data_IF_498429191069
#
_entry.id   IF_498429191069
#
_cell.length_a   1.000
_cell.length_b   1.000
_cell.length_c   1.000
_cell.angle_alpha   90.00
_cell.angle_beta   90.00
_cell.angle_gamma   90.00
#
_symmetry.space_group_name_H-M   'P 1'
#
loop_
_entity.id
_entity.type
_entity.pdbx_description
1 polymer ?
#
# COMPACT_ATOMS: atom_id res chain seq x y z
N UNK A 1 -42.20 47.53 -9.39
CA UNK A 1 -41.85 47.50 -11.10
C UNK A 1 -41.92 45.90 -11.49
N UNK A 2 -42.79 45.35 -11.77
CA UNK A 2 -42.77 44.07 -12.41
C UNK A 2 -41.99 43.74 -13.76
N UNK A 3 -40.92 43.58 -13.81
CA UNK A 3 -39.51 43.20 -14.78
C UNK A 3 -40.79 42.29 -15.86
N UNK A 4 -41.72 43.15 -16.76
CA UNK A 4 -41.69 41.99 -17.39
C UNK A 4 -40.89 42.21 -18.71
N UNK A 5 -40.29 40.78 -19.15
CA UNK A 5 -39.32 40.30 -19.97
C UNK A 5 -39.96 40.03 -20.92
N UNK A 6 -39.65 41.38 -22.31
CA UNK A 6 -39.62 41.51 -23.29
C UNK A 6 -39.10 40.33 -23.82
N UNK A 7 -39.50 39.28 -24.44
CA UNK A 7 -38.82 38.06 -25.05
C UNK A 7 -38.84 38.61 -26.45
N UNK A 8 -37.54 38.25 -27.48
CA UNK A 8 -37.48 39.02 -29.10
C UNK A 8 -38.17 37.88 -29.87
N UNK A 9 -38.75 38.39 -30.75
CA UNK A 9 -39.82 37.52 -31.32
C UNK A 9 -38.85 36.66 -32.60
N UNK A 10 -37.45 37.72 -32.78
CA UNK A 10 -36.70 37.36 -33.88
C UNK A 10 -35.72 36.09 -33.50
N UNK A 11 -35.73 36.09 -32.25
CA UNK A 11 -35.21 34.81 -31.73
C UNK A 11 -35.72 33.53 -31.84
N UNK A 12 -37.00 33.82 -30.77
CA UNK A 12 -38.19 32.63 -30.59
C UNK A 12 -38.46 32.19 -32.06
N UNK A 13 -38.37 33.23 -33.47
CA UNK A 13 -38.94 32.44 -34.61
C UNK A 13 -37.97 31.83 -35.58
N UNK A 14 -36.20 31.97 -35.07
CA UNK A 14 -35.34 31.49 -35.69
C UNK A 14 -35.13 30.16 -34.86
N UNK A 15 -35.28 29.93 -33.27
CA UNK A 15 -35.52 29.02 -32.48
C UNK A 15 -36.37 27.77 -33.27
N UNK A 16 -37.15 28.49 -33.99
CA UNK A 16 -38.71 27.43 -34.39
C UNK A 16 -38.13 26.78 -36.05
N UNK A 17 -37.73 27.59 -36.47
CA UNK A 17 -37.41 27.16 -37.75
C UNK A 17 -36.14 25.83 -37.83
N UNK A 18 -36.02 25.02 -37.83
CA UNK A 18 -34.79 24.01 -37.89
C UNK A 18 -34.14 24.16 -39.34
N UNK A 19 -34.62 25.03 -40.35
CA UNK A 19 -33.89 25.20 -41.77
C UNK A 19 -33.43 26.60 -41.99
N UNK A 20 -33.67 27.24 -40.30
CA UNK A 20 -32.77 28.50 -40.60
C UNK A 20 -31.51 28.40 -40.24
N UNK A 21 -30.41 29.25 -40.89
CA UNK A 21 -28.98 29.12 -40.89
C UNK A 21 -28.13 29.01 -39.40
N UNK A 22 -28.95 29.81 -38.81
CA UNK A 22 -28.77 30.52 -37.26
C UNK A 22 -29.33 29.77 -36.68
N UNK A 23 -30.14 28.51 -36.78
CA UNK A 23 -31.02 27.54 -35.77
C UNK A 23 -30.33 26.89 -34.69
N UNK A 24 -28.98 26.31 -35.00
CA UNK A 24 -28.15 25.98 -34.01
C UNK A 24 -27.56 26.70 -33.51
N UNK A 25 -26.48 27.82 -34.18
CA UNK A 25 -26.34 29.05 -32.79
C UNK A 25 -27.58 29.53 -31.71
N UNK A 26 -28.75 29.29 -32.11
CA UNK A 26 -29.55 29.59 -31.49
C UNK A 26 -29.84 28.98 -29.97
N UNK A 27 -30.19 27.40 -30.16
CA UNK A 27 -30.22 26.23 -29.75
C UNK A 27 -28.79 26.55 -28.85
N UNK A 28 -27.62 26.52 -29.40
CA UNK A 28 -26.51 26.04 -28.15
C UNK A 28 -26.40 27.51 -27.70
N UNK A 29 -26.92 28.46 -27.70
CA UNK A 29 -26.70 29.40 -26.74
C UNK A 29 -27.74 29.52 -25.52
N UNK A 30 -28.95 28.67 -25.69
CA UNK A 30 -29.35 28.11 -24.72
C UNK A 30 -29.34 26.95 -23.78
N UNK A 31 -28.42 26.07 -24.25
CA UNK A 31 -28.12 24.89 -23.62
C UNK A 31 -28.05 24.61 -21.97
N UNK A 32 -29.20 24.45 -21.40
CA UNK A 32 -29.41 23.30 -21.18
C UNK A 32 -30.14 23.87 -19.11
N UNK A 33 -30.46 25.35 -19.44
CA UNK A 33 -30.71 25.83 -18.08
C UNK A 33 -32.17 26.19 -18.01
N UNK A 34 -33.41 25.43 -17.46
CA UNK A 34 -34.72 25.43 -17.47
C UNK A 34 -34.82 26.08 -16.19
N UNK A 35 -35.80 27.50 -16.24
CA UNK A 35 -35.76 27.40 -14.70
C UNK A 35 -37.50 27.28 -14.34
N UNK A 36 -37.57 26.52 -13.16
CA UNK A 36 -38.85 25.86 -12.86
C UNK A 36 -39.89 26.36 -12.04
N UNK A 37 -41.05 26.44 -12.00
CA UNK A 37 -42.05 27.28 -11.57
C UNK A 37 -41.71 28.38 -10.38
N UNK A 38 -41.19 27.90 -9.73
CA UNK A 38 -40.26 28.24 -8.12
C UNK A 38 -39.22 29.16 -8.91
N UNK A 39 -38.58 29.64 -10.33
CA UNK A 39 -37.84 30.47 -10.04
C UNK A 39 -36.18 29.40 -10.28
N UNK A 40 -36.18 28.92 -10.19
CA UNK A 40 -34.54 27.64 -9.47
C UNK A 40 -34.74 27.10 -10.76
N UNK A 41 -33.51 27.26 -11.14
CA UNK A 41 -32.28 26.98 -12.17
C UNK A 41 -31.94 25.81 -12.26
N UNK A 42 -32.50 24.87 -13.56
CA UNK A 42 -32.51 23.54 -13.52
C UNK A 42 -31.41 23.21 -14.86
N UNK A 43 -30.43 22.40 -14.84
CA UNK A 43 -29.69 21.75 -15.83
C UNK A 43 -30.38 20.55 -16.45
N UNK A 44 -30.49 20.46 -17.53
CA UNK A 44 -31.02 19.37 -18.16
C UNK A 44 -29.87 18.32 -18.59
N UNK A 45 -29.81 17.37 -17.61
CA UNK A 45 -28.38 16.02 -17.94
C UNK A 45 -28.01 15.70 -19.11
N UNK A 46 -29.32 15.69 -19.84
CA UNK A 46 -29.04 14.55 -21.08
C UNK A 46 -29.11 16.02 -22.34
N UNK A 47 -29.11 17.14 -22.11
CA UNK A 47 -28.86 17.98 -23.04
C UNK A 47 -27.27 18.46 -22.73
N UNK A 48 -27.07 18.67 -21.60
CA UNK A 48 -25.63 19.19 -21.49
C UNK A 48 -24.66 17.84 -21.46
N UNK A 49 -23.02 18.34 -21.76
CA UNK A 49 -22.02 17.83 -21.52
C UNK A 49 -21.24 17.23 -23.18
N UNK A 50 -20.62 16.52 -22.85
CA UNK A 50 -19.34 16.22 -23.74
C UNK A 50 -18.93 14.48 -23.56
N UNK A 51 -18.91 14.09 -24.87
CA UNK A 51 -18.45 12.35 -25.17
C UNK A 51 -17.00 12.41 -25.26
N UNK A 52 -16.26 11.95 -24.12
CA UNK A 52 -14.62 11.92 -23.71
C UNK A 52 -14.29 10.55 -24.72
N UNK A 53 -13.29 10.51 -24.86
CA UNK A 53 -11.99 9.33 -25.72
C UNK A 53 -12.65 7.77 -25.06
N UNK A 54 -13.57 7.72 -24.58
CA UNK A 54 -13.66 6.35 -23.86
C UNK A 54 -15.16 5.69 -24.12
N UNK A 55 -16.17 6.76 -24.87
CA UNK A 55 -17.18 7.01 -25.12
C UNK A 55 -18.20 7.13 -24.23
N UNK A 56 -17.66 7.74 -22.87
CA UNK A 56 -18.64 7.71 -22.22
C UNK A 56 -18.97 9.39 -21.85
N UNK A 57 -20.44 9.74 -22.02
CA UNK A 57 -20.84 11.08 -21.61
C UNK A 57 -20.78 11.77 -20.43
N UNK A 58 -19.53 13.08 -20.31
CA UNK A 58 -19.56 13.78 -19.07
C UNK A 58 -19.75 14.92 -19.11
N UNK A 59 -20.45 15.16 -17.58
CA UNK A 59 -20.80 16.92 -17.39
C UNK A 59 -19.92 17.27 -16.74
N UNK A 60 -19.19 18.87 -17.31
CA UNK A 60 -18.12 19.94 -16.56
C UNK A 60 -19.23 20.23 -15.73
N UNK A 61 -18.41 19.93 -14.57
CA UNK A 61 -19.26 20.96 -12.95
C UNK A 61 -18.46 22.21 -12.46
N UNK A 62 -16.99 22.21 -13.33
CA UNK A 62 -16.52 23.30 -12.71
C UNK A 62 -16.46 24.34 -14.35
N UNK A 63 -17.22 25.13 -13.96
CA UNK A 63 -17.33 26.43 -15.19
C UNK A 63 -16.50 26.81 -15.62
N UNK A 64 -15.68 26.41 -16.82
CA UNK A 64 -15.02 26.79 -17.62
C UNK A 64 -13.32 27.67 -17.35
N UNK A 65 -12.83 26.78 -16.62
CA UNK A 65 -11.40 26.73 -16.38
C UNK A 65 -10.51 25.69 -16.45
N UNK A 66 -11.26 24.99 -17.49
CA UNK A 66 -10.09 24.16 -18.51
C UNK A 66 -9.94 24.65 -19.66
N UNK A 67 -8.77 25.24 -20.03
CA UNK A 67 -8.59 25.72 -21.25
C UNK A 67 -8.39 24.66 -22.47
N UNK A 68 -8.94 24.42 -23.54
CA UNK A 68 -8.73 23.28 -24.54
C UNK A 68 -7.88 22.92 -25.01
N UNK A 69 -7.18 21.77 -25.11
CA UNK A 69 -5.93 21.22 -26.11
C UNK A 69 -6.86 20.60 -27.16
N UNK A 70 -6.50 21.24 -28.03
CA UNK A 70 -6.98 20.66 -29.55
C UNK A 70 -6.30 19.32 -29.57
N UNK A 71 -6.85 17.85 -30.28
CA UNK A 71 -6.23 17.02 -30.75
C UNK A 71 -5.11 17.25 -31.59
N UNK A 72 -3.97 16.84 -31.56
CA UNK A 72 -3.02 16.29 -32.12
C UNK A 72 -2.63 15.01 -31.77
N UNK A 73 -1.98 14.31 -33.32
CA UNK A 73 -2.31 12.99 -33.44
C UNK A 73 -1.36 12.10 -32.35
N UNK A 74 -2.01 10.76 -31.34
CA UNK A 74 -1.25 10.41 -30.82
C UNK A 74 0.36 9.32 -31.76
N UNK A 75 1.03 9.76 -32.06
CA UNK A 75 1.84 8.93 -32.07
C UNK A 75 2.21 7.89 -31.11
N UNK A 76 2.72 7.11 -30.89
CA UNK A 76 3.06 5.94 -30.14
C UNK A 76 4.30 6.43 -29.28
N UNK A 77 4.42 7.80 -28.28
CA UNK A 77 5.37 7.46 -27.53
C UNK A 77 5.27 6.69 -26.55
N UNK A 78 6.28 5.87 -26.28
CA UNK A 78 6.73 5.37 -25.18
C UNK A 78 6.54 6.39 -23.95
N UNK A 79 5.61 5.76 -23.25
CA UNK A 79 5.46 6.44 -21.34
C UNK A 79 6.95 6.19 -21.26
N UNK A 80 7.54 7.24 -21.54
CA UNK A 80 8.55 7.50 -20.66
C UNK A 80 8.11 8.16 -19.37
N UNK A 81 8.04 7.02 -18.16
CA UNK A 81 8.34 7.41 -16.47
C UNK A 81 8.66 8.02 -16.22
N UNK A 82 7.92 9.02 -15.42
CA UNK A 82 8.30 10.40 -14.68
C UNK A 82 9.43 10.11 -14.15
N UNK A 83 11.06 10.63 -14.30
CA UNK A 83 11.62 10.35 -13.54
C UNK A 83 12.02 10.96 -12.29
N UNK A 84 11.45 10.39 -11.13
CA UNK A 84 11.03 11.14 -10.05
C UNK A 84 13.22 12.25 -9.75
N UNK A 85 12.60 13.62 -8.85
CA UNK A 85 13.52 13.94 -8.71
C UNK A 85 14.36 13.48 -7.51
N UNK A 86 15.47 13.69 -7.72
CA UNK A 86 16.37 12.88 -6.80
C UNK A 86 16.67 13.91 -5.54
N UNK A 87 16.81 13.27 -4.31
CA UNK A 87 17.02 14.15 -3.24
C UNK A 87 18.13 13.74 -3.06
N UNK A 88 19.26 14.69 -2.40
CA UNK A 88 20.25 14.64 -2.16
C UNK A 88 20.75 15.38 -1.13
N UNK A 89 21.67 14.77 0.11
CA UNK A 89 21.93 15.84 0.92
C UNK A 89 23.92 14.91 1.21
N UNK A 90 24.60 16.20 1.05
CA UNK A 90 26.05 15.95 0.98
C UNK A 90 26.25 16.09 2.34
N UNK A 91 25.95 16.59 3.45
CA UNK A 91 26.61 16.20 4.82
C UNK A 91 25.07 16.79 5.92
N UNK A 92 24.76 15.73 6.39
CA UNK A 92 23.78 15.58 7.09
C UNK A 92 24.43 16.12 8.54
N UNK A 93 24.21 17.60 9.16
CA UNK A 93 23.47 18.07 10.24
C UNK A 93 23.19 17.04 11.59
N UNK A 94 22.40 16.25 11.24
CA UNK A 94 21.72 15.28 11.76
C UNK A 94 21.36 14.25 11.74
N UNK A 95 20.57 13.19 12.41
CA UNK A 95 20.29 11.80 11.58
C UNK A 95 18.80 11.50 12.40
N UNK A 96 18.16 11.04 11.67
CA UNK A 96 16.36 10.55 12.18
C UNK A 96 16.79 9.25 11.48
N UNK A 97 16.82 8.07 12.70
CA UNK A 97 17.14 6.49 12.41
C UNK A 97 16.13 5.97 12.64
N UNK A 98 15.55 5.01 11.42
CA UNK A 98 14.61 3.91 11.20
C UNK A 98 14.82 2.92 11.23
N UNK A 99 14.22 1.84 12.15
CA UNK A 99 14.53 0.35 11.87
C UNK A 99 13.40 -0.04 11.40
N UNK A 100 12.95 -0.51 10.35
CA UNK A 100 12.00 -1.10 9.55
C UNK A 100 11.51 -2.22 10.06
N UNK A 101 10.85 -2.92 10.29
CA UNK A 101 10.49 -4.40 9.94
C UNK A 101 10.97 -4.94 8.71
N UNK A 102 10.64 -5.07 7.77
CA UNK A 102 11.13 -5.79 6.49
C UNK A 102 10.66 -7.19 6.28
N UNK A 103 9.46 -7.16 6.50
CA UNK A 103 8.49 -8.33 6.71
C UNK A 103 8.96 -9.09 5.68
N UNK A 104 9.45 -10.54 5.54
CA UNK A 104 10.00 -11.02 4.29
C UNK A 104 11.48 -10.35 3.55
N UNK A 105 12.08 -9.58 4.07
CA UNK A 105 12.89 -8.77 3.75
C UNK A 105 12.36 -7.57 2.57
N UNK A 106 11.56 -7.51 2.62
CA UNK A 106 10.87 -6.34 2.24
C UNK A 106 10.05 -5.49 2.99
N UNK A 107 10.00 -3.58 2.33
CA UNK A 107 9.19 -2.71 3.17
C UNK A 107 7.88 -3.04 2.70
N UNK A 108 7.09 -2.84 4.27
CA UNK A 108 5.67 -2.91 4.82
C UNK A 108 5.00 -1.25 4.01
N UNK A 109 3.75 -1.84 4.14
CA UNK A 109 2.77 -0.01 4.38
C UNK A 109 3.52 0.90 5.57
N UNK A 110 3.53 -0.02 6.54
CA UNK A 110 3.77 0.53 8.11
C UNK A 110 5.09 1.04 7.64
N UNK A 111 5.97 0.71 7.63
CA UNK A 111 7.54 0.94 7.38
C UNK A 111 7.65 2.19 6.52
N UNK A 112 7.06 2.32 5.58
CA UNK A 112 7.08 3.45 4.59
C UNK A 112 6.27 4.60 5.01
N UNK A 113 5.27 4.18 6.10
CA UNK A 113 4.66 5.41 6.69
C UNK A 113 5.67 6.06 7.89
N UNK A 114 6.35 5.06 8.32
CA UNK A 114 7.25 5.18 9.55
C UNK A 114 8.43 5.95 8.76
N UNK A 115 8.85 5.74 7.36
CA UNK A 115 9.71 6.54 6.95
C UNK A 115 9.57 8.33 6.53
N UNK A 116 7.66 8.35 6.33
CA UNK A 116 7.41 9.63 5.53
C UNK A 116 7.42 10.43 7.17
N UNK A 117 6.85 9.43 8.05
CA UNK A 117 6.88 10.46 9.43
C UNK A 117 8.53 11.18 9.84
N UNK A 118 9.26 10.40 9.24
CA UNK A 118 10.47 10.79 9.49
C UNK A 118 11.42 12.16 8.93
N UNK A 119 10.76 12.20 7.19
CA UNK A 119 11.11 13.24 6.84
C UNK A 119 10.56 14.34 6.90
N UNK A 120 8.87 13.99 7.28
CA UNK A 120 7.98 15.20 8.22
C UNK A 120 8.89 15.82 9.37
N UNK A 121 9.80 14.81 10.36
CA UNK A 121 10.19 15.79 11.18
C UNK A 121 11.70 16.20 11.02
N UNK A 122 12.37 15.74 9.75
CA UNK A 122 13.43 16.34 9.38
C UNK A 122 13.03 17.88 8.69
N UNK A 123 12.09 17.94 8.12
CA UNK A 123 11.48 19.13 7.38
C UNK A 123 11.22 20.46 8.74
N UNK A 124 10.60 19.79 9.70
CA UNK A 124 10.06 20.69 10.88
C UNK A 124 11.47 21.24 11.59
N UNK A 125 12.44 20.15 11.94
CA UNK A 125 13.91 20.82 12.40
C UNK A 125 14.82 21.83 11.73
N UNK A 126 14.29 21.72 10.29
CA UNK A 126 15.11 22.51 9.34
C UNK A 126 14.45 23.50 8.71
N UNK A 127 13.06 23.83 9.29
CA UNK A 127 12.62 24.89 9.21
C UNK A 127 12.79 25.98 11.19
N UNK A 128 12.74 25.55 11.61
CA UNK A 128 12.96 25.95 13.02
C UNK A 128 13.98 26.33 13.33
N UNK A 129 15.68 25.48 12.52
CA UNK A 129 16.95 26.38 12.14
C UNK A 129 17.08 27.19 11.72
N UNK A 130 16.06 27.25 10.43
CA UNK A 130 15.80 28.20 8.69
C UNK A 130 15.41 29.46 9.91
N UNK A 131 14.39 30.04 10.48
CA UNK A 131 13.62 30.59 11.31
C UNK A 131 14.48 31.07 12.77
N UNK A 132 15.49 30.42 12.92
CA UNK A 132 16.98 31.11 13.77
C UNK A 132 17.64 31.67 13.23
N UNK A 133 17.97 31.56 11.82
CA UNK A 133 18.96 31.95 10.76
C UNK A 133 20.08 31.11 11.00
N UNK A 134 19.69 29.53 10.57
CA UNK A 134 20.74 28.64 10.45
C UNK A 134 20.66 27.84 9.73
N UNK A 135 21.12 27.29 9.12
CA UNK A 135 21.34 26.21 7.76
C UNK A 135 21.15 25.09 8.43
N UNK A 136 20.21 24.00 8.47
CA UNK A 136 20.77 22.62 8.92
C UNK A 136 19.85 21.60 8.05
N UNK A 137 20.63 20.55 7.58
CA UNK A 137 20.08 19.54 6.99
C UNK A 137 20.10 18.39 7.79
N UNK A 138 18.92 17.41 7.65
CA UNK A 138 18.36 16.40 8.58
C UNK A 138 18.66 14.99 7.36
N UNK A 139 19.00 13.65 7.40
CA UNK A 139 19.42 12.45 7.09
C UNK A 139 18.36 11.50 7.52
N UNK A 140 17.14 10.89 6.86
CA UNK A 140 16.61 9.50 7.35
C UNK A 140 17.62 8.36 6.98
N UNK A 141 17.60 7.69 8.08
CA UNK A 141 18.79 6.96 7.91
C UNK A 141 17.34 5.31 8.24
N UNK A 142 17.77 4.39 7.46
CA UNK A 142 16.93 3.17 7.44
C UNK A 142 18.18 2.37 8.09
N UNK A 143 18.25 1.27 8.75
CA UNK A 143 18.72 0.59 9.81
C UNK A 143 18.08 -0.77 9.18
N UNK A 144 19.16 -1.42 8.89
CA UNK A 144 18.73 -2.80 8.13
C UNK A 144 19.26 -3.98 9.06
N UNK A 145 18.39 -5.36 8.85
CA UNK A 145 19.22 -6.34 9.63
C UNK A 145 19.14 -7.83 8.98
N UNK A 146 20.12 -8.77 9.06
CA UNK A 146 20.03 -9.49 8.22
C UNK A 146 20.23 -9.62 6.24
N UNK A 147 18.49 -10.70 5.79
CA UNK A 147 18.13 -10.31 4.35
C UNK A 147 17.45 -9.85 4.21
N UNK A 148 18.30 -8.57 3.36
CA UNK A 148 17.10 -7.76 2.57
C UNK A 148 17.19 -7.90 1.07
N UNK A 149 15.81 -7.81 0.53
CA UNK A 149 15.03 -8.09 -0.57
C UNK A 149 14.43 -6.80 -1.49
N UNK A 150 14.56 -5.92 -1.07
CA UNK A 150 13.98 -4.64 -1.39
C UNK A 150 15.08 -4.24 -1.86
N UNK A 151 14.67 -3.53 -3.32
CA UNK A 151 15.24 -3.36 -4.01
C UNK A 151 14.93 -1.73 -4.64
N UNK A 152 13.80 -0.99 -3.70
CA UNK A 152 13.27 0.79 -4.01
C UNK A 152 13.54 1.19 -2.28
N UNK A 153 14.66 1.13 -1.92
CA UNK A 153 14.68 2.35 -0.38
C UNK A 153 14.86 3.79 -0.97
N UNK A 154 15.55 3.20 -2.27
CA UNK A 154 15.27 4.83 -2.80
C UNK A 154 13.87 5.16 -2.68
N UNK A 155 13.27 4.95 -3.58
CA UNK A 155 11.83 5.55 -3.90
C UNK A 155 11.17 5.53 -2.45
N UNK A 156 11.54 5.01 -1.09
CA UNK A 156 10.95 4.80 0.41
C UNK A 156 11.11 5.52 0.73
N UNK A 157 12.24 7.16 0.29
CA UNK A 157 12.68 7.86 1.28
C UNK A 157 13.69 7.78 1.55
N UNK A 158 14.73 6.28 1.64
CA UNK A 158 15.84 6.53 2.52
C UNK A 158 16.82 7.31 1.42
N UNK A 159 17.63 8.08 2.71
CA UNK A 159 18.63 8.94 2.43
C UNK A 159 19.96 8.26 2.30
N UNK A 160 19.90 7.56 3.31
CA UNK A 160 21.23 7.02 4.09
C UNK A 160 20.57 5.22 4.43
N UNK A 161 21.39 4.65 4.56
CA UNK A 161 21.38 3.00 4.75
C UNK A 161 22.46 2.51 5.86
N UNK A 162 21.88 1.83 7.14
CA UNK A 162 23.14 0.77 7.62
C UNK A 162 22.58 -0.60 7.58
N UNK A 163 23.27 -1.05 6.77
CA UNK A 163 22.95 -2.57 6.58
C UNK A 163 23.81 -3.92 7.10
N UNK A 164 23.51 -4.66 8.28
CA UNK A 164 24.01 -5.24 8.85
C UNK A 164 23.63 -6.65 8.84
N UNK A 165 24.94 -7.15 7.37
CA UNK A 165 24.46 -8.73 6.83
C UNK A 165 25.15 -9.88 7.40
N UNK A 166 25.15 -9.74 8.73
CA UNK A 166 25.66 -10.65 9.02
C UNK A 166 24.63 -12.17 10.02
N UNK A 167 24.73 -13.06 9.73
CA UNK A 167 24.04 -14.23 10.17
C UNK A 167 23.77 -14.18 11.29
N UNK A 168 24.26 -13.68 12.18
CA UNK A 168 23.47 -13.41 14.25
C UNK A 168 21.92 -12.45 13.45
N UNK A 169 21.95 -11.86 12.75
CA UNK A 169 20.58 -11.23 12.85
C UNK A 169 19.64 -11.45 12.22
N UNK A 170 19.77 -12.57 11.58
CA UNK A 170 19.06 -13.47 10.98
C UNK A 170 17.64 -13.97 11.50
N UNK A 171 16.37 -13.98 11.31
CA UNK A 171 15.11 -14.68 12.17
C UNK A 171 14.95 -13.52 13.41
N UNK A 172 14.63 -14.68 14.31
CA UNK A 172 14.06 -13.76 15.79
C UNK A 172 15.55 -13.67 16.94
N UNK A 173 16.48 -12.51 16.48
CA UNK A 173 17.51 -11.86 17.02
C UNK A 173 17.35 -10.93 17.85
N UNK A 174 16.51 -10.88 18.58
CA UNK A 174 16.52 -9.55 19.51
C UNK A 174 18.03 -9.21 20.12
N UNK A 175 18.19 -10.03 20.83
CA UNK A 175 19.71 -9.34 21.91
C UNK A 175 20.83 -8.86 20.96
N UNK A 176 21.00 -9.55 19.51
CA UNK A 176 22.08 -9.20 18.63
C UNK A 176 21.72 -7.84 18.07
N UNK A 177 20.34 -7.48 17.78
CA UNK A 177 19.79 -6.13 16.91
C UNK A 177 19.54 -4.93 17.77
N UNK A 178 19.64 -5.18 19.37
CA UNK A 178 19.80 -4.27 20.69
C UNK A 178 21.25 -4.02 20.67
N UNK A 179 22.26 -4.46 20.67
CA UNK A 179 23.52 -4.48 20.97
C UNK A 179 23.83 -3.48 19.37
N UNK A 180 23.61 -4.11 18.65
CA UNK A 180 23.89 -3.15 17.19
C UNK A 180 22.95 -1.97 17.41
N UNK A 181 22.34 -1.99 17.33
CA UNK A 181 21.39 -0.14 17.90
C UNK A 181 22.09 0.62 18.92
N UNK A 182 22.17 -0.10 19.65
CA UNK A 182 23.12 0.32 20.82
C UNK A 182 24.37 1.29 20.41
N UNK A 183 24.96 0.21 20.25
CA UNK A 183 26.52 0.97 19.25
C UNK A 183 26.67 1.92 18.14
N UNK A 184 25.22 2.23 17.16
CA UNK A 184 25.07 2.67 16.70
C UNK A 184 24.23 4.21 16.86
N UNK A 185 23.36 4.04 18.37
CA UNK A 185 23.55 5.08 18.75
C UNK A 185 23.99 6.26 19.91
N UNK A 186 25.54 5.04 20.00
CA UNK A 186 26.97 5.96 20.50
C UNK A 186 27.25 6.20 19.46
N UNK A 187 27.36 6.29 17.96
CA UNK A 187 28.36 6.56 17.19
C UNK A 187 27.88 7.95 16.43
N UNK A 188 26.13 7.89 16.09
CA UNK A 188 25.62 8.86 15.62
C UNK A 188 24.67 9.93 16.13
N UNK A 189 24.73 9.55 17.59
CA UNK A 189 23.76 10.07 18.15
C UNK A 189 22.39 10.74 18.25
N UNK A 190 21.40 10.28 17.06
CA UNK A 190 20.73 10.70 16.40
C UNK A 190 19.35 11.41 17.55
N UNK A 191 18.87 12.15 16.70
CA UNK A 191 17.24 12.90 17.42
C UNK A 191 16.45 12.24 17.61
N UNK A 192 16.24 11.32 16.59
CA UNK A 192 15.03 10.12 17.10
C UNK A 192 15.27 9.03 16.39
N UNK A 193 15.05 7.44 17.39
CA UNK A 193 14.75 6.57 16.75
C UNK A 193 13.08 5.90 16.54
N UNK A 194 13.17 6.07 15.59
CA UNK A 194 11.77 5.16 15.02
C UNK A 194 11.55 3.79 14.51
N UNK A 195 10.36 3.27 15.69
CA UNK A 195 10.49 1.73 14.76
C UNK A 195 8.66 1.71 14.93
N UNK A 196 8.38 1.04 14.01
CA UNK A 196 6.69 0.33 13.96
C UNK A 196 6.52 -0.19 15.16
N UNK A 197 5.13 0.11 16.02
CA UNK A 197 4.52 -0.46 16.96
C UNK A 197 4.05 -1.86 16.36
N UNK A 198 5.04 -2.67 16.18
CA UNK A 198 4.02 -3.74 14.90
C UNK A 198 4.53 -4.93 16.21
N UNK A 199 4.36 -6.50 16.09
CA UNK A 199 4.68 -7.65 16.45
C UNK A 199 5.77 -8.20 15.65
N UNK A 200 6.01 -7.94 14.25
CA UNK A 200 7.50 -8.05 13.77
C UNK A 200 8.38 -7.64 14.04
N UNK A 201 8.65 -7.07 15.17
CA UNK A 201 9.98 -6.72 15.48
C UNK A 201 10.14 -5.28 16.64
N UNK A 202 9.66 -4.42 15.65
CA UNK A 202 10.06 -2.94 15.90
C UNK A 202 9.31 -2.62 17.26
N UNK A 203 8.56 -3.20 17.52
CA UNK A 203 8.00 -2.68 19.26
C UNK A 203 8.98 -3.40 20.18
N UNK A 204 9.06 -4.43 19.77
CA UNK A 204 10.11 -5.37 20.80
C UNK A 204 11.48 -4.93 20.94
N UNK A 205 12.41 -4.15 19.83
CA UNK A 205 13.75 -3.49 19.72
C UNK A 205 13.71 -2.68 19.85
N UNK A 206 12.70 -1.39 19.98
CA UNK A 206 12.46 -0.22 20.27
C UNK A 206 12.31 -0.05 21.94
N UNK A 207 11.39 -1.00 22.18
CA UNK A 207 11.47 -1.07 23.83
C UNK A 207 12.55 -1.55 24.64
N UNK A 208 13.24 -2.39 24.32
CA UNK A 208 14.82 -2.84 24.62
C UNK A 208 15.44 -1.42 24.47
N UNK A 209 15.63 -1.06 23.25
CA UNK A 209 16.40 0.27 23.03
C UNK A 209 16.58 0.95 24.17
N UNK A 210 15.21 1.48 24.56
CA UNK A 210 14.84 2.35 25.44
C UNK A 210 14.64 2.15 27.06
N UNK A 211 14.75 0.63 27.39
CA UNK A 211 15.54 0.16 28.64
C UNK A 211 16.89 0.46 28.75
N UNK A 212 17.75 0.12 27.63
CA UNK A 212 19.13 0.62 27.38
C UNK A 212 19.41 1.98 27.88
N UNK A 213 19.09 2.60 26.61
CA UNK A 213 19.11 4.21 27.29
C UNK A 213 18.33 4.70 28.49
N UNK A 214 17.83 4.04 29.06
CA UNK A 214 16.85 5.22 30.14
C UNK A 214 15.56 6.18 29.70
N UNK A 215 15.53 5.95 28.33
CA UNK A 215 14.40 6.60 27.67
C UNK A 215 12.93 6.51 27.88
N UNK A 216 12.10 7.44 27.98
CA UNK A 216 10.48 6.68 28.16
C UNK A 216 9.85 7.02 27.02
N UNK A 217 9.86 5.84 26.13
CA UNK A 217 8.95 5.69 24.71
C UNK A 217 7.83 5.90 24.05
N UNK A 218 7.50 6.81 23.50
CA UNK A 218 6.15 7.43 22.86
C UNK A 218 5.43 5.83 22.36
N UNK A 219 4.32 5.02 22.69
CA UNK A 219 4.19 3.65 22.37
C UNK A 219 2.79 4.14 21.47
N UNK A 220 2.32 3.25 20.50
CA UNK A 220 1.00 3.68 19.81
C UNK A 220 0.66 5.05 19.39
N UNK A 221 1.95 5.45 18.97
CA UNK A 221 2.22 6.82 19.06
C UNK A 221 1.61 6.96 17.51
N UNK A 222 0.88 7.84 16.69
CA UNK A 222 -0.14 8.08 15.29
C UNK A 222 -0.11 9.08 14.97
N UNK A 223 0.09 10.56 15.72
CA UNK A 223 0.84 11.54 15.44
C UNK A 223 1.59 12.16 16.09
N UNK A 224 2.95 12.93 15.46
CA UNK A 224 4.10 13.57 15.77
C UNK A 224 4.69 14.49 15.15
N UNK A 225 4.94 14.91 16.10
CA UNK A 225 5.65 16.55 16.28
C UNK A 225 7.27 16.50 16.51
N UNK A 226 7.33 17.91 16.16
CA UNK A 226 8.68 17.72 16.54
C UNK A 226 8.65 18.12 18.64
N UNK A 227 7.88 18.46 18.96
CA UNK A 227 7.40 18.86 20.34
C UNK A 227 6.13 17.94 21.13
N UNK A 228 4.93 17.69 20.26
CA UNK A 228 4.85 16.91 20.85
C UNK A 228 4.01 15.51 20.08
N UNK A 229 3.60 14.69 20.99
CA UNK A 229 3.17 13.17 19.97
C UNK A 229 1.79 12.86 21.02
N UNK A 230 1.32 12.21 20.09
CA UNK A 230 -0.65 11.60 20.18
C UNK A 230 0.09 9.99 20.10
N UNK A 231 -0.34 9.68 21.07
CA UNK A 231 -0.55 8.55 21.45
C UNK A 231 -1.59 7.82 21.74
N UNK A 232 -2.22 6.79 20.87
CA UNK A 232 -3.15 5.96 22.18
C UNK A 232 -3.53 4.87 23.02
N UNK A 233 -4.26 5.38 23.69
CA UNK A 233 -4.45 5.10 25.57
C UNK A 233 -5.54 4.03 25.50
N UNK A 234 -6.02 3.46 26.94
CA UNK A 234 -7.04 2.81 27.19
C UNK A 234 -7.49 1.55 26.09
N UNK A 235 -6.99 0.93 25.31
CA UNK A 235 -7.45 -0.18 24.35
C UNK A 235 -7.73 1.21 23.25
N UNK A 236 -7.26 1.79 22.86
CA UNK A 236 -7.85 3.04 21.54
C UNK A 236 -8.64 3.52 21.99
N UNK A 237 -9.27 4.17 23.09
CA UNK A 237 -10.84 4.84 23.42
C UNK A 237 -10.33 5.87 23.92
N UNK A 238 -9.08 6.34 24.07
CA UNK A 238 -8.59 8.05 24.18
C UNK A 238 -7.25 8.02 23.58
N UNK A 239 -7.10 9.63 23.28
CA UNK A 239 -5.39 9.82 23.03
C UNK A 239 -4.81 10.86 24.13
N UNK A 240 -3.88 9.96 24.33
CA UNK A 240 -3.10 10.78 25.54
C UNK A 240 -1.80 11.59 24.59
N UNK A 241 -1.73 12.88 24.97
CA UNK A 241 -0.54 14.13 24.22
C UNK A 241 0.44 14.31 25.47
N UNK A 242 1.33 14.04 24.87
CA UNK A 242 3.15 14.18 25.37
C UNK A 242 4.05 14.67 25.02
N UNK A 243 5.14 15.42 25.34
CA UNK A 243 6.26 15.64 25.25
C UNK A 243 6.94 14.53 23.97
N UNK A 244 7.04 15.12 22.98
CA UNK A 244 8.10 13.98 21.71
C UNK A 244 9.68 13.49 22.42
N UNK A 245 9.39 12.04 22.55
CA UNK A 245 10.48 11.48 23.37
C UNK A 245 11.58 10.84 22.16
N UNK A 246 12.77 10.96 22.62
CA UNK A 246 14.22 10.76 21.47
C UNK A 246 13.44 9.11 20.52
N UNK A 247 12.57 8.15 21.36
CA UNK A 247 12.30 7.05 20.95
C UNK A 247 10.72 6.62 20.67
N UNK A 248 9.88 6.69 19.48
CA UNK A 248 9.09 6.52 18.65
C UNK A 248 8.57 5.38 18.41
N UNK A 249 7.43 4.54 19.44
CA UNK A 249 7.07 3.22 18.64
C UNK A 249 5.87 3.75 17.89
N UNK A 250 5.57 3.66 16.64
CA UNK A 250 4.28 4.10 15.53
C UNK A 250 3.67 3.11 15.27
N UNK A 251 2.19 3.51 15.15
CA UNK A 251 1.17 2.95 14.40
C UNK A 251 1.45 3.06 13.18
N UNK A 252 0.74 2.19 12.50
CA UNK A 252 0.27 2.66 10.70
C UNK A 252 -0.65 3.84 10.68
N UNK A 253 -0.12 4.22 9.32
CA UNK A 253 -0.48 5.48 8.87
C UNK A 253 0.04 6.68 10.01
N UNK A 254 1.37 6.55 10.32
CA UNK A 254 1.63 7.80 11.51
C UNK A 254 2.00 9.00 10.53
N UNK A 255 2.47 9.10 9.43
CA UNK A 255 2.92 9.56 8.37
C UNK A 255 2.67 9.22 6.63
N UNK A 256 2.70 10.08 5.63
CA UNK A 256 2.44 9.64 4.39
C UNK A 256 3.64 9.31 4.21
N UNK A 257 3.69 7.96 3.41
CA UNK A 257 4.69 7.72 2.39
C UNK A 257 5.67 8.31 1.30
N UNK A 258 6.53 8.56 0.94
CA UNK A 258 7.07 8.93 0.56
C UNK A 258 6.74 8.46 -1.43
N UNK A 259 6.53 9.38 -2.59
CA UNK A 259 6.14 9.04 -3.62
C UNK A 259 6.53 9.77 -4.63
N UNK A 260 6.89 11.01 -4.12
CA UNK A 260 6.82 12.15 -5.27
C UNK A 260 8.69 12.12 -5.31
N UNK A 261 9.69 11.55 -4.74
CA UNK A 261 11.20 12.17 -4.66
C UNK A 261 11.81 10.62 -4.35
N UNK A 262 12.88 10.53 -5.38
CA UNK A 262 14.11 9.44 -5.20
C UNK A 262 14.96 10.15 -4.19
N UNK A 263 15.86 9.15 -3.78
CA UNK A 263 16.26 9.55 -2.16
C UNK A 263 17.75 8.48 -2.82
N UNK A 264 18.84 8.91 -2.03
CA UNK A 264 20.38 8.28 -2.47
C UNK A 264 20.89 7.36 -1.92
N UNK A 265 19.87 6.48 -1.08
CA UNK A 265 19.76 5.27 -0.48
C UNK A 265 21.29 5.47 0.10
N UNK A 266 22.28 6.16 0.55
CA UNK A 266 23.95 6.23 0.53
C UNK A 266 24.26 5.31 1.60
N UNK A 267 25.41 3.74 1.23
CA UNK A 267 25.87 3.49 2.76
C UNK A 267 26.01 4.42 3.99
N UNK A 268 26.08 4.28 5.18
CA UNK A 268 26.97 4.75 5.94
C UNK A 268 27.79 3.32 6.69
N UNK A 269 29.11 3.86 6.50
CA UNK A 269 30.23 3.08 7.64
C UNK A 269 29.99 3.12 8.33
N UNK A 270 29.49 1.44 9.04
CA UNK A 270 29.41 1.58 10.98
C UNK A 270 30.93 0.14 10.77
N UNK A 271 30.93 0.83 12.10
CA UNK A 271 32.82 -0.58 12.13
C UNK A 271 31.62 -1.90 12.25
N UNK A 272 32.66 -3.06 12.13
CA UNK A 272 32.21 -4.01 12.76
C UNK A 272 31.47 -4.18 13.68
N UNK A 273 30.49 -4.37 14.12
CA UNK A 273 29.10 -4.12 15.20
C UNK A 273 29.66 -5.35 16.37
N UNK A 274 30.24 -5.36 17.31
CA UNK A 274 30.72 -6.33 18.04
C UNK A 274 29.25 -7.03 18.86
N UNK A 275 28.77 -8.29 18.64
CA UNK A 275 27.72 -9.25 19.04
C UNK A 275 28.29 -9.84 20.39
N UNK A 276 27.91 -9.60 21.28
CA UNK A 276 27.94 -10.35 22.56
C UNK A 276 27.38 -12.06 22.65
N UNK A 277 27.85 -13.22 23.13
CA UNK A 277 26.97 -14.17 23.41
C UNK A 277 25.34 -13.79 23.34
N UNK A 278 24.49 -14.49 22.46
CA UNK A 278 22.83 -14.23 22.20
C UNK A 278 22.60 -15.45 23.22
N UNK A 279 21.58 -15.04 24.04
CA UNK A 279 20.93 -16.63 25.26
C UNK A 279 19.67 -16.58 24.96
N UNK A 280 18.86 -15.90 23.71
CA UNK A 280 18.00 -16.36 23.25
C UNK A 280 18.20 -16.98 21.71
N UNK A 281 17.34 -18.09 21.33
CA UNK A 281 17.84 -19.09 20.17
C UNK A 281 16.30 -19.23 19.39
N UNK A 282 16.75 -18.69 17.96
CA UNK A 282 15.39 -18.61 17.20
C UNK A 282 15.17 -20.26 16.55
N UNK A 283 14.47 -20.92 17.12
CA UNK A 283 14.29 -22.60 16.20
C UNK A 283 13.69 -22.20 14.74
N UNK A 284 12.77 -21.17 14.30
CA UNK A 284 12.33 -20.78 13.41
C UNK A 284 11.12 -20.97 13.60
N UNK A 285 10.07 -20.92 12.75
CA UNK A 285 8.47 -21.25 12.42
C UNK A 285 8.05 -22.53 13.13
N UNK A 286 7.22 -22.53 13.70
CA UNK A 286 6.93 -24.18 13.66
C UNK A 286 5.80 -24.13 12.10
N UNK A 287 6.03 -25.58 11.67
CA UNK A 287 4.98 -25.84 10.91
C UNK A 287 3.43 -25.80 11.47
N UNK A 288 2.33 -24.98 11.41
CA UNK A 288 1.07 -24.89 12.05
C UNK A 288 0.27 -25.81 10.20
N UNK A 289 -0.69 -26.42 10.64
CA UNK A 289 -1.94 -26.51 9.52
C UNK A 289 -2.28 -25.20 8.91
N UNK A 290 -2.64 -24.43 8.07
CA UNK A 290 -2.93 -23.64 7.34
C UNK A 290 -4.36 -23.31 7.46
N UNK A 291 -5.06 -24.64 7.43
CA UNK A 291 -6.64 -24.76 8.12
C UNK A 291 -6.74 -24.72 9.34
N UNK A 292 -5.68 -24.20 10.29
CA UNK A 292 -6.32 -24.40 11.75
C UNK A 292 -5.77 -22.72 12.42
N UNK A 293 -5.27 -21.99 11.06
CA UNK A 293 -5.39 -20.41 11.04
C UNK A 293 -6.51 -20.01 10.98
N UNK A 294 -6.75 -18.73 12.29
CA UNK A 294 -8.16 -18.15 11.95
C UNK A 294 -8.23 -17.42 10.44
N UNK A 295 -9.64 -17.31 9.75
CA UNK A 295 -9.12 -16.18 8.04
C UNK A 295 -8.41 -14.90 8.52
N UNK A 296 -8.74 -14.40 9.85
CA UNK A 296 -8.29 -12.79 10.10
C UNK A 296 -7.34 -12.92 10.25
N UNK A 297 -6.23 -13.99 10.59
CA UNK A 297 -5.03 -13.41 10.91
C UNK A 297 -3.70 -14.13 9.55
N UNK A 298 -5.01 -14.64 9.02
CA UNK A 298 -3.93 -15.84 7.89
C UNK A 298 -3.59 -14.51 6.56
N UNK A 299 -2.06 -14.64 6.66
CA UNK A 299 -1.29 -13.81 5.71
C UNK A 299 -1.35 -14.49 4.25
N UNK A 300 -1.93 -15.70 3.56
CA UNK A 300 -1.85 -15.86 2.61
C UNK A 300 -3.03 -17.09 2.58
N UNK A 301 -4.35 -16.44 1.64
CA UNK A 301 -5.67 -16.90 1.45
C UNK A 301 -5.98 -17.65 0.13
N UNK A 302 -6.36 -18.68 -0.04
CA UNK A 302 -7.11 -19.11 -1.66
C UNK A 302 -8.54 -19.60 -1.40
N UNK A 303 -9.39 -17.97 -1.89
CA UNK A 303 -10.55 -18.63 -1.38
C UNK A 303 -11.80 -19.14 -2.40
N UNK A 304 -12.42 -19.67 -2.57
CA UNK A 304 -13.47 -20.06 -3.99
C UNK A 304 -14.36 -19.40 -3.78
N UNK A 305 -15.17 -19.13 -4.78
CA UNK A 305 -16.57 -18.47 -5.18
C UNK A 305 -17.19 -19.84 -5.81
N UNK A 306 -18.58 -19.67 -6.39
CA UNK A 306 -19.72 -20.36 -7.14
C UNK A 306 -19.03 -21.11 -8.54
N UNK A 307 -17.83 -20.17 -9.19
CA UNK A 307 -17.01 -20.49 -10.05
C UNK A 307 -16.43 -21.92 -10.01
N UNK A 308 -16.15 -22.59 -8.47
CA UNK A 308 -15.46 -23.80 -8.16
C UNK A 308 -16.43 -24.93 -8.68
N UNK A 309 -16.07 -25.74 -9.29
CA UNK A 309 -17.17 -27.28 -10.03
C UNK A 309 -15.88 -28.46 -9.16
N UNK A 310 -14.47 -28.23 -9.10
CA UNK A 310 -14.08 -29.38 -8.90
C UNK A 310 -13.15 -28.93 -7.33
N UNK A 311 -13.96 -29.13 -6.05
CA UNK A 311 -13.75 -29.19 -4.97
C UNK A 311 -12.56 -29.54 -4.50
N UNK A 312 -12.36 -31.30 -4.55
CA UNK A 312 -11.18 -32.04 -4.12
C UNK A 312 -9.91 -30.84 -4.71
N UNK A 313 -9.53 -30.61 -5.96
CA UNK A 313 -8.63 -29.69 -6.77
C UNK A 313 -8.42 -28.93 -5.73
N UNK A 314 -9.88 -27.66 -5.26
CA UNK A 314 -9.36 -26.25 -4.32
C UNK A 314 -8.67 -26.91 -3.50
N UNK A 315 -9.07 -28.04 -2.38
CA UNK A 315 -8.58 -28.34 -1.12
C UNK A 315 -6.85 -28.59 -1.58
N UNK A 316 -6.51 -29.94 -2.50
CA UNK A 316 -5.49 -29.48 -2.87
C UNK A 316 -4.23 -28.61 -3.26
N UNK A 317 -5.06 -27.73 -3.90
CA UNK A 317 -4.48 -26.84 -4.35
C UNK A 317 -4.02 -25.66 -3.41
N UNK A 318 -5.12 -25.68 -2.69
CA UNK A 318 -4.73 -25.01 -1.00
C UNK A 318 -3.75 -25.21 -0.02
N UNK A 319 -3.88 -26.88 0.08
CA UNK A 319 -2.63 -27.19 0.39
C UNK A 319 -1.42 -27.34 0.05
N UNK A 320 -0.94 -27.37 -1.78
CA UNK A 320 -0.24 -27.63 -2.15
C UNK A 320 0.90 -25.98 -2.07
N UNK A 321 -0.21 -25.03 -2.34
CA UNK A 321 0.27 -23.26 -1.91
C UNK A 321 0.65 -23.45 -0.66
N UNK A 322 0.02 -24.08 0.37
CA UNK A 322 0.31 -23.69 2.27
C UNK A 322 -0.53 -22.45 2.47
N UNK A 323 -1.80 -22.46 1.61
CA UNK A 323 -2.32 -20.94 1.92
C UNK A 323 -3.84 -21.63 2.96
N UNK A 324 -4.57 -21.10 3.69
CA UNK A 324 -5.44 -20.63 4.68
C UNK A 324 -6.48 -20.56 3.38
N UNK A 325 -7.52 -21.63 3.27
CA UNK A 325 -9.13 -21.77 2.70
C UNK A 325 -9.68 -20.57 3.24
N UNK A 326 -10.53 -19.93 2.20
CA UNK A 326 -11.65 -18.73 2.31
C UNK A 326 -12.38 -19.04 1.28
N UNK A 327 -13.68 -18.73 1.65
CA UNK A 327 -14.80 -19.62 0.72
C UNK A 327 -15.72 -17.91 0.67
N UNK A 328 -16.19 -17.55 -0.75
CA UNK A 328 -17.77 -16.51 -0.63
C UNK A 328 -19.07 -17.40 -0.01
N UNK A 329 -19.39 -16.27 0.20
CA UNK A 329 -21.06 -16.83 1.22
C UNK A 329 -21.88 -17.77 0.43
N UNK A 330 -21.89 -17.40 -1.28
CA UNK A 330 -22.56 -18.63 -2.40
C UNK A 330 -21.87 -20.12 -1.68
N UNK A 331 -20.40 -20.56 -2.02
CA UNK A 331 -19.93 -21.76 -1.63
C UNK A 331 -20.21 -22.06 -0.32
N UNK A 332 -20.88 -21.16 0.73
CA UNK A 332 -21.04 -21.86 1.92
C UNK A 332 -22.39 -22.04 2.30
N UNK A 333 -23.69 -21.36 1.48
CA UNK A 333 -24.56 -21.01 1.51
C UNK A 333 -25.39 -22.78 0.54
N UNK A 334 -24.28 -22.81 -0.29
CA UNK A 334 -24.48 -24.71 -0.82
C UNK A 334 -23.65 -25.59 -0.55
N UNK A 335 -23.11 -25.51 0.80
CA UNK A 335 -23.07 -26.25 1.27
C UNK A 335 -21.21 -26.93 1.55
N UNK A 336 -20.55 -26.24 0.32
CA UNK A 336 -18.98 -26.94 -0.05
C UNK A 336 -18.25 -26.29 1.49
N UNK A 337 -18.57 -25.14 2.41
CA UNK A 337 -17.44 -25.00 3.24
C UNK A 337 -18.19 -24.04 4.26
N UNK A 338 -17.50 -24.36 5.41
CA UNK A 338 -18.08 -24.17 6.81
C UNK A 338 -18.45 -22.88 6.45
N UNK A 339 -18.88 -21.95 7.68
CA UNK A 339 -19.15 -20.93 8.12
C UNK A 339 -18.32 -19.55 8.55
N UNK A 340 -17.11 -20.85 9.10
CA UNK A 340 -16.22 -19.88 9.52
C UNK A 340 -14.99 -19.66 8.76
N UNK A 341 -15.37 -19.79 7.40
CA UNK A 341 -14.72 -19.79 6.06
C UNK A 341 -14.69 -18.64 5.22
N UNK A 342 -16.19 -18.08 5.60
CA UNK A 342 -17.36 -17.30 4.94
C UNK A 342 -16.22 -15.96 4.86
N UNK A 343 -15.89 -15.32 3.74
CA UNK A 343 -15.59 -13.73 3.66
C UNK A 343 -16.39 -12.98 3.38
N UNK A 344 -16.56 -11.42 3.59
CA UNK A 344 -17.32 -10.51 3.40
C UNK A 344 -17.93 -9.82 4.31
N UNK A 345 -18.84 -9.41 4.28
CA UNK A 345 -19.42 -7.75 5.29
C UNK A 345 -20.25 -8.78 6.27
N UNK A 346 -20.58 -10.10 5.75
CA UNK A 346 -21.45 -10.75 6.92
C UNK A 346 -20.25 -12.47 7.41
N UNK A 347 -19.36 -12.25 6.94
CA UNK A 347 -18.19 -13.40 7.37
C UNK A 347 -17.27 -12.53 8.03
N UNK A 348 -15.84 -13.28 7.68
CA UNK A 348 -14.52 -12.93 8.34
C UNK A 348 -14.02 -11.39 7.57
N UNK A 349 -13.77 -10.22 8.28
CA UNK A 349 -12.69 -9.29 7.24
C UNK A 349 -11.28 -10.08 7.66
N UNK A 350 -10.50 -9.65 6.37
CA UNK A 350 -9.40 -10.55 6.34
C UNK A 350 -8.18 -9.29 5.39
N UNK A 351 -7.17 -9.58 6.58
CA UNK A 351 -6.02 -8.04 5.89
C UNK A 351 -5.11 -9.06 5.39
N UNK A 352 -5.11 -9.79 4.38
CA UNK A 352 -3.97 -11.33 3.74
C UNK A 352 -3.39 -10.53 3.15
N UNK A 353 -1.86 -10.39 3.18
CA UNK A 353 -0.76 -10.04 2.44
C UNK A 353 -1.09 -10.45 1.02
N UNK A 354 -1.65 -11.69 0.50
CA UNK A 354 -1.85 -12.09 -0.45
C UNK A 354 -3.40 -12.82 -0.59
N UNK A 355 -4.63 -12.41 -1.31
CA UNK A 355 -5.48 -12.85 -1.62
C UNK A 355 -5.85 -13.53 -2.94
N UNK A 356 -6.11 -14.73 -3.00
CA UNK A 356 -6.31 -15.29 -4.54
C UNK A 356 -7.94 -15.77 -4.51
N UNK A 357 -8.49 -14.84 -5.21
CA UNK A 357 -10.05 -14.98 -5.11
C UNK A 357 -10.39 -16.06 -6.72
N UNK A 358 -10.71 -16.85 -6.73
CA UNK A 358 -11.28 -18.25 -7.22
C UNK A 358 -12.38 -18.63 -7.61
N UNK A 359 -13.06 -17.96 -9.23
CA UNK A 359 -14.53 -18.13 -9.16
C UNK A 359 -15.39 -16.88 -8.39
N UNK A 360 -14.58 -16.32 -8.19
CA UNK A 360 -15.77 -15.07 -7.76
C UNK A 360 -15.85 -13.56 -8.45
N UNK A 361 -17.25 -13.61 -7.64
CA UNK A 361 -17.46 -12.29 -9.17
C UNK A 361 -17.20 -10.93 -8.65
N UNK A 362 -17.00 -10.92 -6.97
CA UNK A 362 -17.01 -9.60 -6.17
C UNK A 362 -18.18 -9.06 -6.05
N UNK A 363 -19.46 -9.63 -5.44
CA UNK A 363 -20.22 -8.72 -4.75
C UNK A 363 -19.61 -7.48 -3.90
N UNK A 364 -20.16 -6.64 -3.57
CA UNK A 364 -20.03 -5.27 -2.97
C UNK A 364 -19.87 -6.02 -1.45
N UNK A 365 -20.32 -7.03 -0.65
CA UNK A 365 -20.21 -7.63 0.69
C UNK A 365 -19.24 -8.34 0.55
N UNK A 366 -18.69 -8.69 -0.33
CA UNK A 366 -17.43 -9.81 -0.56
C UNK A 366 -16.32 -8.60 -0.81
N UNK A 367 -16.33 -7.93 -1.46
CA UNK A 367 -15.14 -6.67 -1.66
C UNK A 367 -14.67 -6.13 -0.15
N UNK A 368 -15.84 -5.18 0.66
CA UNK A 368 -15.93 -5.08 1.86
C UNK A 368 -15.04 -6.03 3.44
N UNK A 369 -14.80 -7.17 2.47
CA UNK A 369 -14.22 -7.94 3.80
C UNK A 369 -12.60 -7.87 3.44
N UNK A 370 -12.36 -7.74 2.22
CA UNK A 370 -10.79 -8.09 1.55
C UNK A 370 -10.63 -6.65 1.20
N UNK A 371 -11.24 -5.56 1.53
CA UNK A 371 -11.29 -3.87 1.79
C UNK A 371 -9.69 -4.32 1.60
N UNK A 372 -8.85 -4.60 2.93
CA UNK A 372 -7.46 -4.32 3.63
C UNK A 372 -6.52 -5.31 3.04
N UNK A 373 -7.36 -6.43 1.88
CA UNK A 373 -5.80 -7.15 1.35
C UNK A 373 -5.11 -6.35 0.36
N UNK A 374 -3.60 -6.48 0.52
CA UNK A 374 -2.70 -5.93 -0.16
C UNK A 374 -2.28 -6.44 -1.93
N UNK A 375 -2.53 -7.73 -1.85
CA UNK A 375 -2.69 -8.02 -3.03
C UNK A 375 -3.62 -9.01 -3.64
N UNK A 376 -4.66 -8.41 -4.66
CA UNK A 376 -5.96 -9.16 -4.69
C UNK A 376 -5.10 -9.98 -5.82
N UNK A 377 -5.17 -11.39 -6.39
CA UNK A 377 -5.35 -12.48 -7.76
C UNK A 377 -6.77 -12.50 -7.90
N UNK A 378 -7.24 -12.11 -9.07
CA UNK A 378 -8.88 -13.04 -9.30
C UNK A 378 -8.26 -13.92 -10.42
N UNK A 379 -9.47 -15.09 -10.30
CA UNK A 379 -9.17 -15.95 -11.19
C UNK A 379 -10.87 -16.28 -11.81
N UNK A 380 -10.84 -15.91 -13.09
CA UNK A 380 -12.29 -15.87 -13.18
C UNK A 380 -12.83 -15.78 -15.13
N UNK A 381 -13.41 -16.43 -15.59
CA UNK A 381 -13.70 -16.85 -16.74
C UNK A 381 -14.36 -15.36 -17.22
N UNK A 382 -15.24 -14.52 -16.19
CA UNK A 382 -15.70 -13.55 -16.38
C UNK A 382 -14.66 -12.11 -16.60
N UNK A 383 -13.98 -11.79 -17.51
CA UNK A 383 -13.62 -10.87 -17.69
C UNK A 383 -13.83 -9.12 -16.90
N UNK A 384 -15.53 -9.05 -16.86
CA UNK A 384 -16.22 -7.37 -16.55
C UNK A 384 -16.50 -7.99 -14.84
N UNK A 385 -16.18 -8.86 -14.30
CA UNK A 385 -16.39 -9.02 -13.16
C UNK A 385 -15.92 -8.10 -12.04
N UNK A 386 -16.64 -7.97 -10.86
CA UNK A 386 -15.91 -6.75 -9.92
C UNK A 386 -14.79 -6.94 -9.68
N UNK A 387 -14.47 -8.37 -9.10
CA UNK A 387 -13.35 -8.87 -8.73
C UNK A 387 -11.92 -8.52 -9.03
N UNK A 388 -12.31 -9.06 -10.98
CA UNK A 388 -11.15 -8.52 -11.53
C UNK A 388 -10.54 -7.47 -11.77
N UNK A 389 -11.62 -6.46 -11.38
CA UNK A 389 -11.57 -4.85 -11.24
C UNK A 389 -10.70 -4.31 -10.36
N UNK A 390 -10.48 -5.23 -9.56
CA UNK A 390 -9.96 -4.94 -7.87
C UNK A 390 -8.96 -5.43 -7.79
N UNK A 391 -8.34 -6.51 -8.56
CA UNK A 391 -7.04 -6.98 -8.35
C UNK A 391 -5.95 -6.15 -8.88
N UNK A 392 -4.74 -6.87 -8.09
CA UNK A 392 -3.55 -6.58 -8.79
C UNK A 392 -3.37 -7.73 -10.03
N UNK A 393 -3.43 -8.31 -10.01
CA UNK A 393 -3.30 -9.43 -11.13
C UNK A 393 -4.75 -10.64 -11.04
N UNK A 394 -5.50 -10.00 -12.84
CA UNK A 394 -6.37 -10.86 -13.21
C UNK A 394 -5.98 -11.61 -14.38
N UNK A 395 -6.41 -13.59 -14.06
CA UNK A 395 -6.35 -14.33 -15.07
C UNK A 395 -7.55 -14.59 -15.68
N UNK A 396 -7.75 -14.48 -16.58
CA UNK A 396 -9.31 -14.85 -17.02
C UNK A 396 -8.83 -16.06 -17.70
N UNK A 397 -9.88 -16.99 -17.34
CA UNK A 397 -9.83 -19.09 -17.59
C UNK A 397 -10.38 -19.34 -16.74
N UNK A 398 -10.60 -20.72 -16.91
CA UNK A 398 -11.25 -22.18 -16.26
C UNK A 398 -10.31 -22.23 -15.08
N UNK A 399 -11.24 -22.17 -14.07
CA UNK A 399 -10.39 -21.86 -12.32
C UNK A 399 -9.88 -23.99 -12.44
N UNK A 400 -10.18 -24.56 -13.13
CA UNK A 400 -9.84 -26.25 -13.22
C UNK A 400 -7.97 -26.60 -13.73
N UNK A 401 -8.02 -26.03 -15.01
CA UNK A 401 -7.15 -26.11 -15.75
C UNK A 401 -6.08 -25.14 -14.99
N UNK A 402 -6.34 -23.97 -14.98
CA UNK A 402 -5.52 -22.65 -13.80
C UNK A 402 -4.73 -23.47 -12.35
N UNK A 403 -5.74 -24.00 -11.62
CA UNK A 403 -5.12 -24.73 -10.53
C UNK A 403 -4.04 -26.02 -10.51
N UNK A 404 -4.56 -26.94 -11.80
CA UNK A 404 -3.98 -27.56 -11.92
C UNK A 404 -2.24 -27.52 -12.50
N UNK A 405 -2.48 -26.84 -13.37
CA UNK A 405 -0.76 -25.82 -13.93
C UNK A 405 0.00 -25.37 -12.20
N UNK A 406 -0.74 -24.75 -11.93
CA UNK A 406 -0.58 -23.95 -10.47
C UNK A 406 0.03 -24.74 -9.41
N UNK A 407 -0.66 -25.85 -9.25
CA UNK A 407 0.09 -27.20 -8.20
C UNK A 407 1.20 -27.67 -8.68
N UNK A 408 1.29 -27.90 -10.42
CA UNK A 408 2.12 -28.30 -10.96
C UNK A 408 3.60 -27.34 -10.64
N UNK A 409 3.49 -26.10 -10.88
CA UNK A 409 4.64 -25.41 -10.94
C UNK A 409 5.54 -25.00 -9.23
N UNK A 410 4.41 -25.13 -8.48
CA UNK A 410 4.64 -25.51 -7.14
C UNK A 410 5.15 -26.30 -6.68
N UNK A 411 4.56 -27.60 -6.94
CA UNK A 411 5.28 -28.87 -7.17
C UNK A 411 7.01 -28.92 -7.29
N UNK A 412 7.28 -28.47 -8.42
CA UNK A 412 8.30 -28.10 -9.26
C UNK A 412 9.39 -27.13 -8.55
N UNK A 413 8.74 -26.12 -8.16
CA UNK A 413 9.46 -25.34 -7.27
C UNK A 413 10.10 -25.69 -5.95
N UNK A 414 8.75 -26.43 -4.96
CA UNK A 414 9.47 -27.29 -3.68
C UNK A 414 10.31 -28.72 -4.38
N UNK A 415 10.35 -29.06 -5.45
CA UNK A 415 10.94 -30.35 -5.72
C UNK A 415 12.41 -29.17 -6.15
N UNK A 416 12.96 -28.71 -6.49
CA UNK A 416 14.18 -27.60 -6.64
C UNK A 416 14.54 -26.83 -6.12
N UNK A 417 13.93 -26.59 -4.59
CA UNK A 417 14.70 -25.83 -3.01
C UNK A 417 14.37 -27.25 -2.22
N UNK A 418 15.62 -28.32 -1.96
CA UNK A 418 15.68 -28.74 -1.10
C UNK A 418 15.83 -28.09 -0.01
N UNK A 419 15.70 -29.14 1.09
CA UNK A 419 15.10 -28.30 2.59
C UNK A 419 16.98 -28.25 3.35
N UNK A 420 18.13 -28.26 2.67
CA UNK A 420 19.53 -27.80 2.47
C UNK A 420 19.56 -26.78 1.62
N UNK A 421 19.49 -25.35 1.70
CA UNK A 421 19.45 -24.60 0.77
C UNK A 421 20.57 -24.09 -0.13
N UNK A 422 21.19 -25.06 -1.02
CA UNK A 422 21.53 -25.02 -1.81
C UNK A 422 21.11 -25.11 -3.51
N UNK A 423 20.62 -24.17 -3.97
CA UNK A 423 20.31 -23.78 -5.46
C UNK A 423 21.19 -24.75 -6.32
N UNK A 424 20.07 -25.75 -6.27
CA UNK A 424 21.32 -26.79 -8.05
C UNK A 424 21.21 -25.70 -9.04
N UNK A 425 22.79 -25.15 -9.33
CA UNK A 425 22.90 -24.38 -10.71
C UNK A 425 22.62 -25.70 -11.68
N UNK A 426 22.00 -25.30 -12.42
CA UNK A 426 21.64 -26.14 -14.09
C UNK A 426 22.92 -25.98 -14.49
N UNK A 427 23.63 -26.69 -14.57
CA UNK A 427 24.79 -26.91 -15.82
C UNK A 427 24.53 -27.41 -17.31
N UNK A 428 25.16 -25.86 -17.76
CA UNK A 428 25.35 -25.96 -19.33
C UNK A 428 25.82 -26.98 -20.07
N UNK A 429 25.55 -28.17 -20.46
CA UNK A 429 26.59 -29.09 -21.11
C UNK A 429 26.55 -28.38 -22.90
N UNK A 430 27.36 -27.94 -23.00
CA UNK A 430 27.26 -27.64 -24.38
C UNK A 430 28.02 -28.96 -25.67
N UNK A 431 26.67 -29.36 -25.86
CA UNK A 431 27.15 -30.06 -26.54
C UNK A 431 28.25 -30.06 -28.30
N UNK A 432 29.29 -30.98 -28.35
CA UNK A 432 30.76 -31.15 -29.60
C UNK A 432 29.13 -31.71 -30.63
#
# INVERSE_FOLDING_TARGET
>A
MSDIIRRDPRTEWIARNRLHPLHESVINTNAGEVRGPTGLLRKNPHKVGFIGPNGIKRIDRLKGNGQGAGAVGRGKSSANEPVLALHQIETPDFYIMVAPDLVGGRLTSHDKDVLGLAHKLCRTYEADERDQGRSSQGAVVAVCFGEMKEESLDLAGVDRLIHLQNDVFEGFAPEARLEAVAQIEQMYQPKHWLFPDSIHGGADLGSRLSARLGERPAVQAWQVDTQNTVCRGASSSIDITRVTPRILLLLEECGDAIDETRHEAKALDVDAVEVSAVNIVDHGLMDVDPNAIPLAEAEFILSAGNGIHNWEQFHDAAKALGATEGASRVAVDDGYMPRFRQVGATGTWVTARVYVAVGISGAIQHMQGIGQCDKVVAINTDSGCDMVKRAALSVIGDSEEILEELVKIVHAHKGQVSPEGETLEKGSEHAA
#
